data_IF_538141798431
#
_entry.id   IF_538141798431
#
_cell.length_a   1.000
_cell.length_b   1.000
_cell.length_c   1.000
_cell.angle_alpha   90.00
_cell.angle_beta   90.00
_cell.angle_gamma   90.00
#
_symmetry.space_group_name_H-M   'P 1'
#
loop_
_entity.id
_entity.type
_entity.pdbx_description
1 polymer ?
#
# COMPACT_ATOMS: atom_id res chain seq x y z
N UNK A 1 28.03 7.18 81.08
CA UNK A 1 27.93 8.69 79.69
C UNK A 1 26.36 8.06 79.04
N UNK A 2 24.95 8.57 79.25
CA UNK A 2 23.95 8.42 79.55
C UNK A 2 23.33 8.73 77.99
N UNK A 3 22.66 7.83 76.98
CA UNK A 3 22.16 8.46 75.79
C UNK A 3 20.72 8.31 76.05
N UNK A 4 19.73 9.53 76.05
CA UNK A 4 18.67 9.27 76.08
C UNK A 4 17.74 9.00 74.70
N UNK A 5 16.99 8.28 75.00
CA UNK A 5 15.63 8.24 73.76
C UNK A 5 14.85 9.11 73.69
N UNK A 6 14.61 9.77 72.52
CA UNK A 6 13.56 10.84 72.46
C UNK A 6 12.77 9.72 72.03
N UNK A 7 11.50 9.51 72.87
CA UNK A 7 10.04 8.81 72.20
C UNK A 7 9.47 10.32 71.34
N UNK A 8 9.04 9.96 69.72
CA UNK A 8 8.27 10.70 69.31
C UNK A 8 6.97 10.09 68.89
N UNK A 9 5.69 10.90 69.38
CA UNK A 9 4.36 10.37 69.22
C UNK A 9 4.09 10.39 68.26
N UNK A 10 3.64 9.09 68.07
CA UNK A 10 2.88 8.22 66.83
C UNK A 10 1.15 9.29 66.25
N UNK A 11 1.24 10.08 65.14
CA UNK A 11 0.18 10.76 64.59
C UNK A 11 -0.77 9.16 64.67
N UNK A 12 -1.73 9.23 64.76
CA UNK A 12 -2.86 8.43 64.57
C UNK A 12 -3.81 9.02 63.32
N UNK A 13 -3.59 8.75 62.32
CA UNK A 13 -4.59 8.53 60.89
C UNK A 13 -6.04 8.45 61.36
N UNK A 14 -7.14 8.71 61.86
CA UNK A 14 -8.10 8.42 61.95
C UNK A 14 -8.65 8.65 60.46
N UNK A 15 -8.65 7.11 59.68
CA UNK A 15 -9.47 7.18 58.43
C UNK A 15 -10.95 7.20 58.53
N UNK A 16 -11.17 8.42 58.10
CA UNK A 16 -13.24 8.54 57.69
C UNK A 16 -13.26 7.71 56.46
N UNK A 17 -14.12 6.84 56.90
CA UNK A 17 -14.24 5.85 55.85
C UNK A 17 -15.69 6.61 55.62
N UNK A 18 -15.80 7.59 54.47
CA UNK A 18 -17.35 7.85 54.20
C UNK A 18 -17.91 6.81 53.15
N UNK A 19 -19.11 6.38 54.56
CA UNK A 19 -20.46 5.67 53.92
C UNK A 19 -21.20 6.36 52.82
N UNK A 20 -20.19 6.25 50.95
CA UNK A 20 -21.46 6.54 50.58
C UNK A 20 -22.33 5.64 50.49
N UNK A 21 -23.68 6.15 50.27
CA UNK A 21 -25.25 5.19 50.74
C UNK A 21 -25.46 4.78 49.41
N UNK A 22 -26.45 3.77 48.90
CA UNK A 22 -26.66 2.83 48.09
C UNK A 22 -27.05 4.16 46.44
N UNK A 23 -27.57 5.41 46.76
CA UNK A 23 -28.75 6.29 45.69
C UNK A 23 -27.17 6.91 45.45
N UNK A 24 -26.24 7.28 45.88
CA UNK A 24 -25.24 7.84 45.48
C UNK A 24 -24.17 6.76 44.46
N UNK A 25 -24.28 5.88 44.96
CA UNK A 25 -23.34 4.80 44.44
C UNK A 25 -24.16 4.45 42.73
N UNK A 26 -25.71 4.04 42.72
CA UNK A 26 -26.43 4.28 42.00
C UNK A 26 -26.22 5.58 40.79
N UNK A 27 -26.13 6.57 41.07
CA UNK A 27 -25.73 7.51 40.61
C UNK A 27 -24.66 7.76 39.63
N UNK A 28 -23.38 7.36 40.29
CA UNK A 28 -22.07 7.28 39.89
C UNK A 28 -22.09 5.97 38.48
N UNK A 29 -22.67 4.60 39.01
CA UNK A 29 -22.56 3.65 38.19
C UNK A 29 -23.57 4.39 36.90
N UNK A 30 -24.54 4.96 36.91
CA UNK A 30 -25.19 5.47 35.63
C UNK A 30 -24.23 6.19 34.52
N UNK A 31 -23.23 7.24 35.46
CA UNK A 31 -22.50 8.08 34.63
C UNK A 31 -21.64 7.69 34.19
N UNK A 32 -21.01 6.60 34.72
CA UNK A 32 -19.89 5.66 34.10
C UNK A 32 -20.53 4.87 32.84
N UNK A 33 -21.72 4.37 32.98
CA UNK A 33 -22.16 3.65 31.91
C UNK A 33 -22.11 4.75 30.56
N UNK A 34 -22.81 5.78 30.62
CA UNK A 34 -23.55 6.37 29.93
C UNK A 34 -22.17 7.22 29.25
N UNK A 35 -20.69 7.12 29.73
CA UNK A 35 -19.58 8.01 29.76
C UNK A 35 -18.70 6.55 28.18
N UNK A 36 -18.95 5.54 28.71
CA UNK A 36 -18.81 4.14 27.53
C UNK A 36 -19.37 4.23 26.66
N UNK A 37 -20.82 4.75 26.36
CA UNK A 37 -21.63 4.60 25.36
C UNK A 37 -21.14 6.06 23.91
N UNK A 38 -20.05 6.55 24.35
CA UNK A 38 -19.45 7.78 23.56
C UNK A 38 -18.72 7.40 22.57
N UNK A 39 -18.01 6.20 22.52
CA UNK A 39 -17.19 5.59 21.56
C UNK A 39 -17.53 4.97 20.38
N UNK A 40 -18.69 4.90 20.25
CA UNK A 40 -18.49 3.94 18.99
C UNK A 40 -19.15 4.98 17.44
N UNK A 41 -18.36 5.38 17.14
CA UNK A 41 -17.96 6.32 15.91
C UNK A 41 -18.54 5.37 14.52
N UNK A 42 -19.60 5.37 13.86
CA UNK A 42 -19.74 3.89 12.84
C UNK A 42 -18.30 4.14 12.21
N UNK A 43 -18.72 3.17 11.14
CA UNK A 43 -16.83 3.10 10.19
C UNK A 43 -18.04 4.16 9.26
N UNK A 44 -16.21 5.08 8.81
CA UNK A 44 -16.74 6.10 7.76
C UNK A 44 -17.35 4.92 6.75
N UNK A 45 -18.10 5.58 5.78
CA UNK A 45 -18.67 4.81 4.27
C UNK A 45 -17.27 4.62 3.69
N UNK A 46 -17.11 3.28 3.12
CA UNK A 46 -15.85 2.98 2.28
C UNK A 46 -15.71 3.59 1.24
N UNK A 47 -14.55 4.35 0.81
CA UNK A 47 -14.97 5.39 -0.30
C UNK A 47 -15.09 4.67 -1.73
N UNK A 48 -15.88 5.21 -2.31
CA UNK A 48 -16.35 4.38 -3.88
C UNK A 48 -15.56 4.70 -4.70
N UNK A 49 -15.49 3.37 -5.69
CA UNK A 49 -14.03 3.57 -6.61
C UNK A 49 -14.78 4.29 -7.74
N UNK A 50 -13.83 5.07 -7.90
CA UNK A 50 -13.98 6.37 -9.51
C UNK A 50 -13.80 5.63 -10.57
N UNK A 51 -13.83 4.45 -11.05
CA UNK A 51 -13.50 3.21 -12.17
C UNK A 51 -14.55 2.60 -11.90
N UNK A 52 -14.81 1.93 -13.70
CA UNK A 52 -15.21 0.68 -14.03
C UNK A 52 -14.96 0.13 -14.75
N UNK A 53 -13.36 0.32 -15.20
CA UNK A 53 -12.78 -0.57 -15.72
C UNK A 53 -12.83 -1.73 -15.46
N UNK A 54 -12.39 -2.68 -16.87
CA UNK A 54 -12.19 -4.06 -15.82
C UNK A 54 -10.34 -4.03 -15.50
N UNK A 55 -10.17 -5.13 -14.87
CA UNK A 55 -8.90 -5.84 -14.50
C UNK A 55 -8.05 -5.53 -16.12
N UNK A 56 -8.33 -6.54 -17.07
CA UNK A 56 -7.48 -6.36 -18.04
C UNK A 56 -7.41 -5.26 -18.76
N UNK A 57 -8.69 -4.21 -18.65
CA UNK A 57 -8.88 -2.86 -19.46
C UNK A 57 -7.58 -2.15 -18.94
N UNK A 58 -7.32 -1.92 -17.32
CA UNK A 58 -6.68 -1.17 -16.52
C UNK A 58 -5.44 -1.47 -17.23
N UNK A 59 -4.59 -3.02 -17.33
CA UNK A 59 -3.63 -3.84 -17.47
C UNK A 59 -3.15 -2.91 -18.74
N UNK A 60 -4.18 -3.33 -19.81
CA UNK A 60 -3.59 -2.56 -20.98
C UNK A 60 -3.59 -1.20 -21.09
N UNK A 61 -4.24 -0.45 -20.47
CA UNK A 61 -4.09 1.39 -20.25
C UNK A 61 -2.45 1.21 -19.64
N UNK A 62 -2.50 0.12 -18.72
CA UNK A 62 -0.79 0.54 -17.68
C UNK A 62 -0.19 0.34 -19.03
N UNK A 63 0.07 -0.80 -20.05
CA UNK A 63 1.14 -1.02 -20.44
C UNK A 63 1.39 -0.12 -21.77
N UNK A 64 -0.01 0.25 -22.16
CA UNK A 64 0.49 1.54 -23.52
C UNK A 64 0.88 2.85 -22.81
N UNK A 65 0.26 3.12 -21.39
CA UNK A 65 1.61 3.80 -20.79
C UNK A 65 2.75 4.27 -20.78
N UNK A 66 3.46 2.93 -20.81
CA UNK A 66 4.94 2.85 -21.53
C UNK A 66 5.22 3.76 -22.79
N UNK A 67 4.11 4.21 -23.88
CA UNK A 67 4.58 4.72 -24.76
C UNK A 67 5.17 4.07 -26.19
N UNK A 68 5.54 4.71 -27.25
CA UNK A 68 6.03 4.07 -28.46
C UNK A 68 7.40 5.18 -28.71
N UNK A 69 8.37 5.11 -27.79
CA UNK A 69 9.23 6.56 -27.81
C UNK A 69 10.01 6.15 -28.63
N UNK A 70 10.39 6.14 -30.00
CA UNK A 70 11.61 5.44 -31.00
C UNK A 70 13.07 6.26 -30.35
N UNK A 71 12.77 7.16 -29.95
CA UNK A 71 13.37 7.71 -29.10
C UNK A 71 14.40 7.40 -27.90
N UNK A 72 13.87 6.59 -27.01
CA UNK A 72 14.37 6.10 -25.79
C UNK A 72 15.09 4.56 -26.25
N UNK A 73 16.53 4.64 -25.98
CA UNK A 73 17.34 3.67 -26.23
C UNK A 73 16.85 2.33 -24.92
N UNK A 74 15.99 1.70 -25.24
CA UNK A 74 15.83 0.07 -23.98
C UNK A 74 16.50 -0.85 -23.82
N UNK A 75 17.42 -0.22 -23.42
CA UNK A 75 18.32 -1.23 -22.88
C UNK A 75 17.79 -2.30 -22.15
N UNK A 76 17.88 -3.52 -22.70
CA UNK A 76 17.82 -4.52 -21.83
C UNK A 76 18.51 -5.28 -21.33
N UNK A 77 18.93 -5.11 -20.27
CA UNK A 77 20.39 -6.39 -19.44
C UNK A 77 19.83 -7.93 -19.71
N UNK A 78 21.43 -8.24 -20.17
CA UNK A 78 21.10 -10.04 -20.09
C UNK A 78 20.61 -10.34 -18.64
N UNK A 79 19.39 -11.24 -19.00
CA UNK A 79 18.51 -12.34 -18.07
C UNK A 79 19.39 -13.43 -17.99
N UNK A 80 18.86 -13.95 -17.08
CA UNK A 80 19.00 -15.80 -16.86
C UNK A 80 17.78 -15.74 -17.46
N UNK A 81 18.04 -17.38 -18.48
CA UNK A 81 17.10 -17.65 -19.12
C UNK A 81 15.59 -18.52 -19.00
N UNK A 82 16.07 -18.90 -17.21
CA UNK A 82 15.47 -19.48 -16.31
C UNK A 82 14.07 -18.37 -15.93
N UNK A 83 14.31 -17.04 -16.00
CA UNK A 83 14.04 -15.96 -15.99
C UNK A 83 12.62 -15.23 -16.71
N UNK A 84 13.59 -15.49 -18.08
CA UNK A 84 12.38 -15.50 -19.81
C UNK A 84 11.68 -16.33 -19.81
N UNK A 85 11.94 -17.97 -19.62
CA UNK A 85 11.45 -18.93 -19.91
C UNK A 85 9.60 -18.30 -18.65
N UNK A 86 9.86 -18.21 -17.48
CA UNK A 86 8.69 -17.81 -16.03
C UNK A 86 8.21 -16.57 -16.80
N UNK A 87 8.83 -16.02 -17.53
CA UNK A 87 7.87 -14.10 -17.78
C UNK A 87 6.53 -15.07 -19.18
N UNK A 88 7.63 -15.43 -20.36
CA UNK A 88 7.03 -16.26 -21.49
C UNK A 88 5.65 -16.93 -21.06
N UNK A 89 6.03 -17.90 -19.63
CA UNK A 89 5.00 -18.85 -19.63
C UNK A 89 3.42 -18.11 -18.39
N UNK A 90 3.91 -17.26 -17.56
CA UNK A 90 2.99 -15.91 -17.16
C UNK A 90 2.15 -15.32 -18.31
N UNK A 91 2.77 -14.76 -19.14
CA UNK A 91 2.25 -13.99 -20.56
C UNK A 91 0.77 -15.06 -21.07
N UNK A 92 1.44 -16.12 -21.23
CA UNK A 92 0.55 -16.99 -21.51
C UNK A 92 -0.52 -17.82 -20.88
N UNK A 93 -0.73 -17.86 -19.81
CA UNK A 93 -1.10 -18.23 -18.30
C UNK A 93 -2.12 -16.86 -18.53
N UNK A 94 -1.61 -15.29 -18.74
CA UNK A 94 -2.42 -14.65 -18.63
C UNK A 94 -3.42 -14.31 -20.09
N UNK A 95 -2.94 -14.84 -20.72
CA UNK A 95 -3.96 -14.89 -22.27
C UNK A 95 -4.87 -15.91 -22.44
N UNK A 96 -4.53 -16.64 -21.32
CA UNK A 96 -5.81 -18.12 -21.44
C UNK A 96 -6.85 -17.50 -20.13
N UNK A 97 -6.43 -16.24 -19.39
CA UNK A 97 -6.88 -15.86 -18.09
C UNK A 97 -6.35 -16.67 -17.26
N UNK A 98 -6.00 -17.29 -16.55
CA UNK A 98 -5.57 -18.35 -15.95
C UNK A 98 -4.20 -17.07 -15.07
N UNK A 99 -4.94 -16.57 -14.30
CA UNK A 99 -4.62 -15.20 -13.61
C UNK A 99 -3.51 -15.66 -12.10
N UNK A 100 -4.24 -16.43 -11.75
CA UNK A 100 -3.41 -17.23 -10.39
C UNK A 100 -2.20 -17.76 -10.75
N UNK A 101 -2.30 -18.60 -11.80
CA UNK A 101 -0.96 -19.18 -12.22
C UNK A 101 0.11 -18.24 -12.98
N UNK A 102 -0.32 -17.48 -13.52
CA UNK A 102 0.23 -16.39 -14.02
C UNK A 102 1.22 -15.42 -13.15
N UNK A 103 0.46 -15.16 -11.89
CA UNK A 103 1.03 -14.48 -10.90
C UNK A 103 2.30 -15.27 -9.90
N UNK A 104 2.06 -17.04 -9.95
CA UNK A 104 2.78 -18.19 -9.47
C UNK A 104 4.21 -17.98 -9.87
N UNK A 105 3.73 -17.83 -11.47
CA UNK A 105 4.53 -18.12 -12.52
C UNK A 105 5.98 -17.02 -12.13
N UNK A 106 5.41 -15.41 -12.30
CA UNK A 106 6.21 -14.55 -11.79
C UNK A 106 6.54 -14.19 -10.19
N UNK A 107 6.01 -14.67 -9.45
CA UNK A 107 6.69 -15.10 -7.97
C UNK A 107 7.94 -15.91 -8.02
N UNK A 108 8.10 -17.34 -9.12
CA UNK A 108 9.32 -17.58 -9.02
C UNK A 108 9.99 -16.77 -9.68
N UNK A 109 9.70 -16.45 -11.02
CA UNK A 109 10.95 -15.26 -11.17
C UNK A 109 11.16 -14.20 -10.30
N UNK A 110 10.87 -13.71 -9.44
CA UNK A 110 11.11 -12.80 -8.29
C UNK A 110 11.89 -13.68 -7.55
N UNK A 111 11.94 -15.09 -7.07
CA UNK A 111 12.77 -15.39 -6.09
C UNK A 111 14.11 -15.80 -6.82
N UNK A 112 14.46 -15.48 -8.23
CA UNK A 112 15.86 -15.96 -8.18
C UNK A 112 16.48 -14.63 -8.58
N UNK A 113 15.14 -13.20 -9.32
CA UNK A 113 15.79 -12.21 -9.13
C UNK A 113 14.83 -10.53 -8.43
N UNK A 114 14.89 -10.82 -6.93
CA UNK A 114 13.82 -10.21 -6.25
C UNK A 114 14.16 -8.66 -6.68
N UNK A 115 14.83 -8.14 -6.52
CA UNK A 115 15.13 -6.51 -7.10
C UNK A 115 14.94 -6.07 -8.34
N UNK A 116 14.82 -6.71 -9.59
CA UNK A 116 13.94 -6.50 -11.06
C UNK A 116 12.87 -5.58 -10.99
N UNK A 117 13.14 -4.40 -11.23
CA UNK A 117 11.76 -3.25 -11.00
C UNK A 117 10.73 -3.81 -12.64
N UNK A 118 11.09 -4.58 -13.60
CA UNK A 118 10.62 -4.96 -14.53
C UNK A 118 9.54 -6.18 -14.07
N UNK A 119 9.85 -7.27 -13.60
CA UNK A 119 9.39 -7.93 -12.66
C UNK A 119 8.30 -7.70 -11.80
N UNK A 120 8.55 -7.05 -10.87
CA UNK A 120 8.03 -6.61 -9.76
C UNK A 120 7.00 -5.59 -10.61
N UNK A 121 7.23 -4.93 -11.87
CA UNK A 121 5.52 -4.29 -12.03
C UNK A 121 4.99 -5.34 -13.13
N UNK A 122 5.40 -6.35 -13.30
CA UNK A 122 4.61 -7.81 -14.02
C UNK A 122 3.79 -8.17 -13.20
N UNK A 123 4.45 -8.66 -11.95
CA UNK A 123 3.91 -8.75 -10.98
C UNK A 123 2.70 -8.15 -10.13
N UNK A 124 3.15 -6.35 -10.01
CA UNK A 124 1.67 -5.61 -9.93
C UNK A 124 0.85 -5.65 -10.80
N UNK A 125 0.84 -5.77 -12.30
CA UNK A 125 -0.15 -5.98 -13.14
C UNK A 125 -1.09 -7.23 -12.76
N UNK A 126 -0.01 -8.21 -12.35
CA UNK A 126 -0.93 -9.55 -12.32
C UNK A 126 -2.11 -9.49 -11.14
N UNK A 127 -1.25 -8.50 -9.74
CA UNK A 127 -1.93 -7.98 -9.17
C UNK A 127 -3.19 -7.86 -9.09
N UNK A 128 -3.39 -6.96 -10.55
CA UNK A 128 -4.76 -6.32 -10.36
C UNK A 128 -6.00 -7.13 -11.25
N UNK A 129 -4.62 -8.43 -12.07
CA UNK A 129 -5.88 -9.38 -12.77
C UNK A 129 -6.31 -10.51 -11.44
N UNK A 130 -5.57 -10.45 -10.49
CA UNK A 130 -6.33 -10.77 -9.48
C UNK A 130 -7.07 -10.18 -8.84
N UNK A 131 -7.37 -8.98 -8.92
CA UNK A 131 -8.24 -8.02 -8.01
C UNK A 131 -7.95 -7.82 -6.72
N UNK A 132 -6.59 -7.85 -6.66
CA UNK A 132 -5.79 -7.21 -5.56
C UNK A 132 -4.87 -6.08 -5.68
N UNK A 133 -5.68 -4.78 -5.78
CA UNK A 133 -5.28 -3.12 -6.13
C UNK A 133 -4.11 -3.04 -4.82
N UNK A 134 -4.08 -3.16 -3.82
CA UNK A 134 -3.40 -3.15 -2.61
C UNK A 134 -2.08 -3.70 -2.86
N UNK A 135 -1.78 -5.18 -3.25
CA UNK A 135 -0.70 -5.58 -3.78
C UNK A 135 -0.27 -4.80 -4.99
N UNK A 136 -1.20 -4.90 -5.79
CA UNK A 136 -0.47 -4.03 -7.10
C UNK A 136 0.31 -2.50 -6.70
N UNK A 137 0.00 -1.84 -5.58
CA UNK A 137 0.16 -0.20 -5.74
C UNK A 137 1.65 -0.65 -5.07
N UNK A 138 1.41 -1.40 -3.65
CA UNK A 138 2.39 -1.89 -3.15
C UNK A 138 4.26 -1.88 -4.11
N UNK A 139 3.92 -3.35 -4.93
CA UNK A 139 4.69 -3.97 -5.80
C UNK A 139 5.53 -2.61 -7.05
N UNK A 140 3.94 -1.90 -7.55
CA UNK A 140 4.68 -0.63 -8.14
C UNK A 140 5.09 0.41 -8.20
N UNK A 141 5.04 0.36 -6.29
CA UNK A 141 6.12 1.65 -5.53
C UNK A 141 7.45 1.00 -5.07
N UNK A 142 7.45 -0.47 -4.86
CA UNK A 142 8.94 -0.90 -5.15
C UNK A 142 10.21 -1.09 -5.97
N UNK A 143 9.06 -1.26 -7.42
CA UNK A 143 9.42 -1.25 -8.44
C UNK A 143 10.03 0.14 -9.20
N UNK A 144 9.19 1.17 -8.93
CA UNK A 144 9.36 2.40 -9.20
C UNK A 144 10.79 3.54 -7.88
N UNK A 145 11.00 2.36 -6.59
CA UNK A 145 11.52 2.72 -5.63
C UNK A 145 13.68 2.57 -5.99
N UNK A 146 13.21 1.53 -6.38
CA UNK A 146 14.68 0.64 -6.78
C UNK A 146 15.23 0.78 -8.47
N UNK A 147 14.14 1.26 -9.49
CA UNK A 147 14.13 1.14 -11.13
C UNK A 147 14.39 2.91 -11.49
N UNK A 148 14.84 2.83 -12.73
CA UNK A 148 15.04 3.86 -13.70
C UNK A 148 13.90 5.12 -12.87
N UNK A 149 14.18 6.21 -12.70
CA UNK A 149 13.37 7.21 -12.72
C UNK A 149 12.42 7.79 -13.70
N UNK A 150 12.58 7.70 -15.12
CA UNK A 150 12.48 7.80 -16.33
C UNK A 150 12.08 6.77 -17.06
N UNK A 151 11.64 7.11 -18.55
CA UNK A 151 11.14 6.08 -19.76
C UNK A 151 10.01 5.36 -19.64
N UNK A 152 9.69 4.71 -19.88
CA UNK A 152 8.42 3.22 -20.35
C UNK A 152 8.15 2.66 -18.90
N UNK A 153 9.19 2.40 -18.40
CA UNK A 153 9.06 1.50 -16.99
C UNK A 153 8.61 2.22 -16.05
N UNK A 154 8.87 3.79 -15.89
CA UNK A 154 8.49 4.98 -14.93
C UNK A 154 6.97 5.06 -15.23
N UNK A 155 6.82 5.27 -16.53
CA UNK A 155 5.56 5.75 -16.23
C UNK A 155 4.66 4.25 -16.35
N UNK A 156 4.87 3.08 -17.03
CA UNK A 156 3.72 1.93 -16.13
C UNK A 156 3.99 1.69 -14.65
N UNK A 157 4.94 2.52 -14.03
CA UNK A 157 4.67 2.52 -12.45
C UNK A 157 3.36 3.20 -11.42
N UNK A 158 3.76 4.62 -12.65
CA UNK A 158 2.86 5.53 -12.05
C UNK A 158 1.26 5.47 -12.72
N UNK A 159 1.07 4.64 -13.60
CA UNK A 159 0.20 4.26 -14.45
C UNK A 159 -0.78 3.09 -13.74
N UNK A 160 -0.13 2.15 -13.10
CA UNK A 160 -0.14 1.03 -11.70
C UNK A 160 -1.05 2.24 -10.56
N UNK A 161 -0.23 3.00 -10.47
CA UNK A 161 -0.70 3.63 -8.51
C UNK A 161 -2.08 4.57 -9.07
N UNK A 162 -1.80 5.42 -10.12
CA UNK A 162 -3.04 5.62 -10.74
C UNK A 162 -4.27 4.89 -11.07
N UNK A 163 -4.60 3.87 -11.53
CA UNK A 163 -5.32 2.75 -11.54
C UNK A 163 -5.68 2.49 -10.08
N UNK A 164 -5.10 1.93 -9.31
CA UNK A 164 -5.43 1.77 -7.84
C UNK A 164 -5.55 2.75 -6.90
N UNK A 165 -5.27 4.19 -7.02
CA UNK A 165 -5.79 4.85 -6.55
C UNK A 165 -7.51 5.54 -6.82
N UNK A 166 -7.62 5.30 -8.03
CA UNK A 166 -9.24 5.51 -8.71
C UNK A 166 -10.08 4.10 -7.89
N UNK A 167 -9.17 2.79 -8.10
CA UNK A 167 -10.13 1.89 -7.52
C UNK A 167 -10.36 1.88 -5.78
N UNK A 168 -9.61 2.76 -5.24
CA UNK A 168 -9.49 3.21 -3.51
C UNK A 168 -10.57 4.27 -3.75
N UNK A 169 -11.10 4.92 -4.64
CA UNK A 169 -11.72 6.16 -4.37
C UNK A 169 -11.15 7.32 -4.18
N UNK A 170 -9.76 7.29 -4.23
CA UNK A 170 -8.71 8.56 -4.06
C UNK A 170 -8.51 9.21 -5.15
N UNK A 171 -9.12 10.14 -5.70
CA UNK A 171 -9.43 11.22 -6.66
C UNK A 171 -7.68 11.86 -6.61
N UNK A 172 -7.48 12.63 -5.68
CA UNK A 172 -5.92 13.33 -5.57
C UNK A 172 -5.14 12.28 -5.45
N UNK A 173 -4.68 11.43 -5.22
CA UNK A 173 -3.46 10.23 -5.02
C UNK A 173 -3.17 9.87 -6.31
N UNK A 174 -4.97 9.63 -7.33
CA UNK A 174 -4.62 9.30 -8.84
C UNK A 174 -3.89 10.37 -9.72
N UNK A 175 -4.56 11.69 -9.64
CA UNK A 175 -4.22 12.60 -10.15
C UNK A 175 -2.57 13.19 -9.95
N UNK A 176 -2.29 12.87 -8.56
CA UNK A 176 -0.85 13.10 -8.27
C UNK A 176 -0.42 11.93 -8.59
N UNK A 177 -0.25 11.21 -9.06
CA UNK A 177 0.40 9.49 -9.65
C UNK A 177 0.12 9.65 -11.06
N UNK A 178 -0.69 11.21 -12.05
CA UNK A 178 -0.86 11.26 -13.27
C UNK A 178 0.11 12.14 -13.77
N UNK A 179 0.34 13.43 -12.73
CA UNK A 179 1.11 14.51 -12.82
C UNK A 179 3.13 13.87 -12.33
N UNK A 180 3.04 12.83 -11.68
CA UNK A 180 4.25 12.06 -11.78
C UNK A 180 4.69 11.34 -12.53
N UNK A 181 3.62 10.94 -13.43
CA UNK A 181 3.85 9.93 -14.69
C UNK A 181 4.32 10.77 -15.45
N UNK A 182 3.55 11.88 -16.42
CA UNK A 182 3.96 13.01 -17.12
C UNK A 182 5.68 13.33 -16.83
N UNK A 183 6.29 13.02 -15.65
CA UNK A 183 7.76 13.60 -15.47
C UNK A 183 8.88 12.75 -15.52
N UNK A 184 7.76 11.29 -16.20
CA UNK A 184 8.98 9.99 -16.59
C UNK A 184 9.71 10.16 -17.68
N UNK A 185 9.46 11.05 -18.77
CA UNK A 185 10.08 11.90 -19.80
C UNK A 185 11.43 11.76 -19.69
N UNK A 186 12.25 11.13 -20.82
CA UNK A 186 13.73 11.93 -21.21
C UNK A 186 13.81 12.48 -21.82
N UNK A 187 14.22 14.07 -21.75
CA UNK A 187 14.31 14.94 -22.77
C UNK A 187 15.34 13.90 -24.03
N UNK A 188 14.99 13.92 -25.43
CA UNK A 188 16.05 13.69 -26.24
C UNK A 188 17.18 15.00 -26.06
N UNK A 189 18.63 14.58 -26.65
CA UNK A 189 19.62 15.53 -27.41
C UNK A 189 18.51 16.19 -28.41
N UNK A 190 18.82 17.78 -27.91
CA UNK A 190 18.32 18.98 -29.10
C UNK A 190 19.22 18.28 -30.27
N UNK A 191 18.21 18.18 -31.22
CA UNK A 191 19.14 17.68 -32.74
C UNK A 191 18.92 18.79 -33.39
N UNK A 192 20.19 19.65 -33.65
CA UNK A 192 20.61 20.76 -33.91
C UNK A 192 20.62 20.58 -35.63
#
# INVERSE_FOLDING_TARGET
MTRLLRQRPGLRHVATRRVVGPRAALALATIALALLAGCATPPAPSPRALTTETPEAMVAAIRAAAGRDDAELAVQPLRDPEVDDLREQALALEASHRYPEAAAALDKALALVPEDPALLQERAEAALLEHDPVSAERLARHAFAIGARVGPLCRRHWATIERTRLLAGDAAGAAQAQLVASTCKVTGPDRF
#
